data_IF_065134480846
#
_entry.id   IF_065134480846
#
_cell.length_a   1.000
_cell.length_b   1.000
_cell.length_c   1.000
_cell.angle_alpha   90.00
_cell.angle_beta   90.00
_cell.angle_gamma   90.00
#
_symmetry.space_group_name_H-M   'P 1'
#
loop_
_entity.id
_entity.type
_entity.pdbx_description
1 polymer ?
#
# COMPACT_ATOMS: atom_id res chain seq x y z
N UNK A 1 21.18 -14.86 -0.82
CA UNK A 1 19.61 -14.05 -2.20
C UNK A 1 20.97 -12.74 -2.80
N UNK A 2 20.27 -12.60 -4.20
CA UNK A 2 20.41 -11.20 -4.59
C UNK A 2 19.18 -10.55 -4.24
N UNK A 3 19.57 -9.51 -3.31
CA UNK A 3 18.98 -8.10 -3.08
C UNK A 3 18.72 -7.04 -3.63
N UNK A 4 17.33 -7.05 -4.40
CA UNK A 4 17.06 -6.02 -5.73
C UNK A 4 16.68 -4.29 -4.75
N UNK A 5 17.17 -3.45 -5.18
CA UNK A 5 16.19 -2.08 -4.67
C UNK A 5 15.87 -1.60 -6.21
N UNK A 6 15.27 -0.65 -6.15
CA UNK A 6 14.18 0.55 -7.32
C UNK A 6 15.05 0.12 -8.64
N UNK A 7 16.54 0.31 -8.58
CA UNK A 7 17.29 0.70 -9.72
C UNK A 7 17.61 -0.84 -10.41
N UNK A 8 18.02 -1.51 -9.69
CA UNK A 8 18.04 -2.74 -10.37
C UNK A 8 17.62 -3.93 -10.19
N UNK A 9 16.35 -3.41 -9.77
CA UNK A 9 15.08 -4.62 -9.89
C UNK A 9 14.77 -5.47 -11.47
N UNK A 10 14.56 -6.56 -11.11
CA UNK A 10 14.42 -7.26 -12.33
C UNK A 10 12.93 -6.55 -13.40
N UNK A 11 12.84 -6.97 -14.82
CA UNK A 11 12.04 -6.25 -15.59
C UNK A 11 11.20 -6.29 -15.12
N UNK A 12 10.73 -7.52 -15.00
CA UNK A 12 9.26 -7.95 -14.86
C UNK A 12 8.38 -7.43 -13.48
N UNK A 13 9.01 -7.17 -13.18
CA UNK A 13 8.83 -6.36 -11.17
C UNK A 13 8.69 -4.88 -11.48
N UNK A 14 9.33 -4.34 -12.50
CA UNK A 14 9.66 -2.68 -12.96
C UNK A 14 8.18 -2.64 -14.21
N UNK A 15 8.03 -3.64 -14.83
CA UNK A 15 7.18 -3.60 -15.55
C UNK A 15 5.83 -3.62 -15.10
N UNK A 16 4.93 -4.33 -13.62
CA UNK A 16 4.20 -4.72 -13.19
C UNK A 16 4.09 -3.01 -12.40
N UNK A 17 5.00 -2.56 -11.72
CA UNK A 17 4.75 -1.27 -11.15
C UNK A 17 4.33 -0.46 -11.94
N UNK A 18 5.03 -0.72 -13.07
CA UNK A 18 4.82 0.53 -14.27
C UNK A 18 3.19 0.11 -14.61
N UNK A 19 2.56 -0.73 -14.83
CA UNK A 19 1.33 -1.01 -15.40
C UNK A 19 0.26 -0.53 -14.25
N UNK A 20 0.96 -0.98 -12.62
CA UNK A 20 -0.15 -0.22 -11.65
C UNK A 20 0.09 1.54 -11.89
N UNK A 21 0.98 2.05 -12.00
CA UNK A 21 1.44 3.30 -12.25
C UNK A 21 0.26 3.99 -13.20
N UNK A 22 0.14 2.88 -14.29
CA UNK A 22 -0.17 3.59 -15.34
C UNK A 22 -2.00 3.41 -15.41
N UNK A 23 -2.59 2.28 -14.72
CA UNK A 23 -4.08 1.55 -14.32
C UNK A 23 -4.48 2.86 -13.74
N UNK A 24 -3.64 3.27 -12.05
CA UNK A 24 -3.89 4.11 -11.24
C UNK A 24 -4.02 5.54 -11.55
N UNK A 25 -3.11 6.02 -12.40
CA UNK A 25 -3.34 7.63 -13.50
C UNK A 25 -4.47 7.37 -14.05
N UNK A 26 -4.94 6.53 -15.26
CA UNK A 26 -5.86 6.49 -16.33
C UNK A 26 -6.89 6.46 -14.75
N UNK A 27 -7.07 5.85 -13.89
CA UNK A 27 -8.65 5.80 -13.23
C UNK A 27 -8.90 7.07 -12.32
N UNK A 28 -7.70 7.84 -11.70
CA UNK A 28 -8.22 9.08 -10.85
C UNK A 28 -7.35 9.85 -11.35
N UNK A 29 -6.99 9.91 -12.95
CA UNK A 29 -6.83 11.25 -13.58
C UNK A 29 -6.19 12.56 -12.98
N UNK A 30 -6.99 13.57 -12.87
CA UNK A 30 -6.58 14.92 -11.72
C UNK A 30 -7.13 14.66 -10.52
N UNK A 31 -7.28 13.64 -9.93
CA UNK A 31 -7.35 13.26 -8.52
C UNK A 31 -6.39 13.08 -7.76
N UNK A 32 -5.32 12.60 -9.10
CA UNK A 32 -4.24 11.60 -8.35
C UNK A 32 -2.93 13.14 -7.98
N UNK A 33 -2.39 12.77 -6.82
CA UNK A 33 -1.45 13.62 -6.78
C UNK A 33 0.08 13.17 -6.94
N UNK A 34 0.28 11.99 -5.83
CA UNK A 34 1.51 11.17 -5.42
C UNK A 34 1.40 9.71 -5.90
N UNK A 35 2.41 8.93 -6.22
CA UNK A 35 2.69 7.57 -5.71
C UNK A 35 4.20 7.23 -5.70
N UNK A 36 4.35 6.55 -4.81
CA UNK A 36 5.43 5.99 -3.92
C UNK A 36 5.21 4.38 -3.81
N UNK A 37 6.88 4.04 -3.96
CA UNK A 37 7.27 2.67 -3.61
C UNK A 37 7.70 2.97 -2.36
N UNK A 38 7.78 2.21 -1.47
CA UNK A 38 8.46 2.05 -0.09
C UNK A 38 8.84 0.43 0.30
N UNK A 39 8.62 -0.08 1.36
CA UNK A 39 8.98 -1.58 1.87
C UNK A 39 10.44 -1.47 1.30
N UNK A 40 9.96 -3.42 1.27
CA UNK A 40 11.44 -3.68 0.91
C UNK A 40 12.38 -3.52 -0.22
N UNK A 41 11.45 -3.31 -1.23
CA UNK A 41 12.04 -2.57 -2.95
C UNK A 41 12.92 -0.97 -2.99
N UNK A 42 12.13 0.22 -2.14
CA UNK A 42 12.60 0.99 -1.30
C UNK A 42 13.93 0.89 -0.84
N UNK A 43 13.77 0.03 0.08
CA UNK A 43 15.58 -0.54 0.78
C UNK A 43 16.39 -1.00 0.78
N UNK A 44 16.03 -1.51 -0.63
CA UNK A 44 17.37 -2.05 -1.57
C UNK A 44 17.41 -3.53 -0.83
N UNK A 45 16.55 -4.26 -0.34
CA UNK A 45 16.19 -5.42 0.36
C UNK A 45 15.59 -7.14 -0.12
N UNK A 46 14.58 -6.31 -1.42
CA UNK A 46 13.66 -6.82 -2.24
C UNK A 46 14.18 -8.22 -2.40
N UNK A 47 13.04 -9.36 -1.95
CA UNK A 47 13.28 -10.61 -2.94
C UNK A 47 12.25 -10.91 -3.76
N UNK A 48 12.70 -11.28 -5.32
CA UNK A 48 11.70 -11.37 -6.38
C UNK A 48 10.67 -13.10 -6.07
N UNK A 49 11.32 -13.71 -5.09
CA UNK A 49 10.71 -14.52 -4.84
C UNK A 49 9.78 -14.62 -3.88
N UNK A 50 10.25 -14.17 -2.64
CA UNK A 50 9.39 -13.54 -1.47
C UNK A 50 9.01 -12.12 -1.01
N UNK A 51 9.44 -11.12 -1.70
CA UNK A 51 8.97 -9.79 -1.16
C UNK A 51 7.37 -9.64 -2.19
N UNK A 52 6.28 -8.45 -1.85
CA UNK A 52 5.60 -8.33 -2.48
C UNK A 52 5.95 -6.74 -2.24
N UNK A 53 5.37 -5.99 -3.13
CA UNK A 53 5.33 -4.70 -4.25
C UNK A 53 4.43 -3.52 -2.79
N UNK A 54 4.92 -2.69 -2.23
CA UNK A 54 4.44 -2.19 -1.46
C UNK A 54 4.37 -0.50 -1.96
N UNK A 55 3.31 -0.25 -2.40
CA UNK A 55 2.49 1.08 -2.83
C UNK A 55 2.29 1.96 -2.00
N UNK A 56 2.00 3.62 -1.89
CA UNK A 56 1.67 4.14 -1.15
C UNK A 56 0.79 5.24 -2.45
N UNK A 57 -0.43 5.66 -2.45
CA UNK A 57 -1.17 6.47 -3.54
C UNK A 57 -1.92 7.63 -2.46
N UNK A 58 -1.27 8.78 -3.11
CA UNK A 58 -2.09 10.14 -2.16
C UNK A 58 -2.83 10.86 -3.47
N UNK A 59 -3.96 11.16 -2.97
CA UNK A 59 -5.31 11.70 -3.55
C UNK A 59 -5.21 12.70 -3.30
N UNK A 60 -6.39 14.04 -3.93
CA UNK A 60 -7.11 14.98 -3.61
C UNK A 60 -8.11 14.98 -2.93
N UNK A 61 -8.81 13.99 -3.20
CA UNK A 61 -10.49 13.43 -2.89
C UNK A 61 -10.24 11.88 -2.68
N UNK A 62 -11.22 11.67 -1.88
CA UNK A 62 -12.28 10.13 -1.76
C UNK A 62 -12.80 9.76 -3.00
N UNK A 63 -12.50 8.36 -3.23
CA UNK A 63 -12.79 8.17 -4.36
C UNK A 63 -14.46 7.67 -4.45
N UNK A 64 -14.95 7.64 -5.74
CA UNK A 64 -16.59 7.23 -5.68
C UNK A 64 -16.29 5.47 -5.84
N UNK A 65 -17.34 4.49 -5.38
CA UNK A 65 -17.53 3.61 -5.37
C UNK A 65 -17.41 2.57 -6.52
N UNK A 66 -17.25 3.31 -8.05
CA UNK A 66 -17.19 2.53 -9.09
C UNK A 66 -15.92 2.85 -9.47
N UNK A 67 -14.96 4.14 -8.54
CA UNK A 67 -13.53 3.95 -8.99
C UNK A 67 -12.55 3.18 -8.22
N UNK A 68 -13.23 2.99 -6.96
CA UNK A 68 -12.87 1.83 -6.12
C UNK A 68 -12.81 0.47 -6.67
N UNK A 69 -14.32 0.32 -7.36
CA UNK A 69 -14.76 -0.70 -8.35
C UNK A 69 -13.37 -1.27 -9.35
N UNK A 70 -13.23 -0.08 -9.84
CA UNK A 70 -12.45 -0.35 -11.18
C UNK A 70 -10.87 -0.50 -10.73
N UNK A 71 -10.46 0.28 -9.57
CA UNK A 71 -9.08 -0.07 -9.17
C UNK A 71 -9.05 -1.32 -8.76
N UNK A 72 -9.84 -2.19 -8.22
CA UNK A 72 -10.01 -3.18 -7.42
C UNK A 72 -9.56 -4.74 -8.61
N UNK A 73 -10.71 -4.25 -9.42
CA UNK A 73 -10.66 -4.75 -10.61
C UNK A 73 -9.39 -5.34 -11.58
N UNK A 74 -8.39 -3.79 -11.36
CA UNK A 74 -7.26 -3.72 -12.33
C UNK A 74 -6.22 -3.90 -11.42
N UNK A 75 -6.34 -4.28 -9.88
CA UNK A 75 -5.26 -5.27 -8.60
C UNK A 75 -5.44 -6.47 -8.99
N UNK A 76 -6.67 -6.99 -9.38
CA UNK A 76 -7.00 -8.16 -9.27
C UNK A 76 -6.10 -9.06 -10.48
N UNK A 77 -6.31 -8.37 -11.79
CA UNK A 77 -4.85 -8.44 -13.02
C UNK A 77 -3.56 -8.35 -12.82
N UNK A 78 -3.31 -7.02 -11.98
CA UNK A 78 -1.74 -6.47 -11.97
C UNK A 78 -1.18 -7.35 -10.67
N UNK A 79 -2.05 -7.51 -9.79
CA UNK A 79 -1.60 -8.22 -8.54
C UNK A 79 -1.02 -9.52 -8.47
N UNK A 80 0.21 -10.36 -8.11
CA UNK A 80 1.09 -11.51 -8.08
C UNK A 80 1.00 -11.61 -9.85
N UNK A 81 1.93 -10.51 -10.52
CA UNK A 81 2.01 -10.86 -11.91
C UNK A 81 2.85 -10.09 -11.69
N UNK A 82 4.41 -10.61 -11.53
CA UNK A 82 4.55 -12.06 -10.85
C UNK A 82 4.40 -11.81 -9.40
N UNK A 83 4.42 -10.80 -8.56
CA UNK A 83 4.84 -10.07 -6.96
C UNK A 83 3.09 -9.83 -6.55
N UNK A 84 3.15 -10.08 -5.36
CA UNK A 84 1.86 -9.61 -4.50
C UNK A 84 1.64 -8.04 -4.42
N UNK A 85 1.07 -7.26 -4.96
CA UNK A 85 0.80 -5.45 -4.49
C UNK A 85 -0.06 -5.87 -3.24
N UNK A 86 0.69 -4.96 -2.54
CA UNK A 86 0.16 -4.17 -1.04
C UNK A 86 -0.29 -2.72 -1.57
N UNK A 87 -1.46 -2.34 -1.17
CA UNK A 87 -1.60 -1.00 -1.73
C UNK A 87 -2.63 0.21 -0.84
N UNK A 88 -2.24 1.06 -0.27
CA UNK A 88 -3.09 2.00 0.51
C UNK A 88 -3.53 3.34 -0.45
N UNK A 89 -4.32 3.57 -0.27
CA UNK A 89 -5.08 5.05 -1.40
C UNK A 89 -5.55 6.21 0.01
N UNK A 90 -4.64 7.03 0.34
CA UNK A 90 -5.04 8.01 1.04
C UNK A 90 -5.46 9.43 0.80
N UNK A 91 -6.43 9.95 1.44
CA UNK A 91 -6.50 11.50 0.73
C UNK A 91 -5.43 12.55 1.49
N UNK A 92 -5.46 13.70 0.88
CA UNK A 92 -4.15 14.77 1.25
C UNK A 92 -4.33 14.79 2.92
N UNK A 93 -5.78 15.66 2.72
CA UNK A 93 -6.55 16.49 3.30
C UNK A 93 -6.56 15.84 4.81
N UNK A 94 -6.81 14.43 4.67
CA UNK A 94 -7.21 13.49 5.80
C UNK A 94 -6.03 13.26 6.48
N UNK A 95 -4.82 13.09 6.28
CA UNK A 95 -3.86 12.84 6.70
C UNK A 95 -2.90 13.62 7.48
N UNK A 96 -3.71 15.36 7.45
CA UNK A 96 -2.78 16.40 8.20
C UNK A 96 -4.05 16.95 8.84
N UNK A 97 -3.60 17.30 10.08
CA UNK A 97 -2.72 17.34 10.93
C UNK A 97 -2.39 15.59 11.32
N UNK A 98 -1.27 15.31 10.78
CA UNK A 98 -1.05 13.80 11.43
C UNK A 98 -1.82 13.71 13.05
N UNK A 99 -2.80 12.30 12.50
CA UNK A 99 -3.05 11.61 14.13
C UNK A 99 -3.32 10.23 13.44
N UNK A 100 -2.90 9.61 14.82
CA UNK A 100 -2.55 7.90 14.59
C UNK A 100 -4.18 7.18 15.15
N UNK A 101 -5.07 6.11 14.87
CA UNK A 101 -4.15 5.84 13.15
C UNK A 101 -4.68 6.69 11.89
N UNK A 102 -3.92 6.50 10.97
CA UNK A 102 -4.61 7.76 9.54
C UNK A 102 -5.72 6.52 9.24
N UNK A 103 -6.37 7.61 8.43
CA UNK A 103 -7.44 7.23 7.71
C UNK A 103 -6.63 6.52 6.05
N UNK A 104 -7.58 5.49 5.54
CA UNK A 104 -7.37 5.78 4.05
C UNK A 104 -8.68 5.04 3.44
N UNK A 105 -8.84 5.72 2.25
CA UNK A 105 -9.69 5.66 1.01
C UNK A 105 -10.03 4.50 0.61
N UNK A 106 -8.84 3.20 0.62
CA UNK A 106 -9.00 2.22 -0.45
C UNK A 106 -7.64 1.40 0.17
N UNK A 107 -7.52 0.50 0.58
CA UNK A 107 -6.99 -0.54 1.13
C UNK A 107 -6.62 -1.81 0.36
N UNK A 108 -6.01 -2.54 -0.69
CA UNK A 108 -5.36 -3.96 -0.71
C UNK A 108 -4.03 -4.81 -0.25
N UNK A 109 -4.73 -5.69 -0.39
CA UNK A 109 -3.51 -6.88 -0.44
C UNK A 109 -4.01 -7.88 -0.54
N UNK A 110 -3.01 -9.31 -0.63
CA UNK A 110 -3.95 -10.69 -1.21
C UNK A 110 -4.69 -11.31 -0.40
N UNK A 111 -4.84 -10.98 0.88
CA UNK A 111 -5.67 -11.13 1.85
C UNK A 111 -6.73 -10.76 1.55
N UNK A 112 -7.46 -9.68 0.73
CA UNK A 112 -8.17 -9.31 0.56
C UNK A 112 -9.06 -9.77 -1.18
N UNK A 113 -8.18 -10.83 -1.83
CA UNK A 113 -8.06 -10.86 -2.89
C UNK A 113 -9.58 -11.99 -3.46
N UNK A 114 -9.84 -12.75 -2.78
CA UNK A 114 -10.94 -13.75 -2.75
C UNK A 114 -12.35 -12.95 -2.44
N UNK A 115 -12.43 -12.11 -1.13
CA UNK A 115 -13.34 -11.40 -1.07
C UNK A 115 -13.74 -10.12 -2.00
N UNK A 116 -12.80 -9.71 -2.84
CA UNK A 116 -12.78 -8.98 -3.73
C UNK A 116 -13.24 -9.43 -4.78
N UNK A 117 -12.58 -10.52 -5.28
CA UNK A 117 -13.27 -11.24 -6.40
C UNK A 117 -14.52 -11.83 -6.79
N UNK A 118 -14.99 -12.27 -5.27
CA UNK A 118 -16.53 -12.50 -5.06
C UNK A 118 -17.32 -11.33 -5.53
N UNK A 119 -16.87 -10.31 -4.57
CA UNK A 119 -17.97 -8.78 -4.31
C UNK A 119 -17.76 -8.27 -6.04
N UNK A 120 -16.99 -8.49 -6.87
CA UNK A 120 -16.71 -8.30 -8.18
C UNK A 120 -17.83 -9.34 -9.40
N UNK A 121 -17.80 -10.47 -8.56
CA UNK A 121 -18.59 -11.77 -9.40
C UNK A 121 -20.44 -11.07 -9.21
N UNK A 122 -20.54 -10.90 -7.73
CA UNK A 122 -21.86 -11.42 -7.34
C UNK A 122 -22.23 -9.67 -7.05
N UNK A 123 -21.81 -8.53 -7.63
CA UNK A 123 -22.38 -6.98 -7.63
C UNK A 123 -22.29 -6.18 -6.18
N UNK A 124 -22.04 -7.44 -5.02
CA UNK A 124 -22.28 -6.44 -4.10
C UNK A 124 -21.45 -5.52 -3.53
N UNK A 125 -20.52 -5.06 -4.20
CA UNK A 125 -19.34 -4.17 -3.85
C UNK A 125 -20.32 -2.92 -4.27
N UNK A 126 -21.32 -2.77 -4.69
CA UNK A 126 -22.55 -1.43 -4.96
C UNK A 126 -22.76 -1.31 -3.30
N UNK A 127 -22.81 -1.93 -2.82
CA UNK A 127 -23.76 -2.11 -1.02
C UNK A 127 -22.73 -1.55 -0.38
N UNK A 128 -21.33 -1.38 -0.80
CA UNK A 128 -20.01 -0.59 0.17
C UNK A 128 -20.38 0.27 0.06
N UNK A 129 -20.26 0.84 1.65
CA UNK A 129 -20.83 2.18 2.14
C UNK A 129 -19.09 3.13 2.11
N UNK A 130 -18.57 4.59 1.95
CA UNK A 130 -17.67 5.16 2.13
C UNK A 130 -17.16 5.34 3.38
N UNK A 131 -17.55 4.54 4.39
CA UNK A 131 -17.04 4.66 5.69
C UNK A 131 -15.29 4.81 5.74
N UNK A 132 -14.75 5.79 5.86
CA UNK A 132 -13.44 6.05 6.27
C UNK A 132 -12.88 5.22 7.40
N UNK A 133 -11.93 4.13 6.86
CA UNK A 133 -11.04 3.39 7.81
C UNK A 133 -10.14 3.64 8.10
N UNK A 134 -9.45 3.13 9.22
CA UNK A 134 -8.31 3.55 9.95
C UNK A 134 -7.68 1.97 9.74
N UNK A 135 -5.92 2.36 9.96
CA UNK A 135 -5.08 1.32 9.80
C UNK A 135 -3.94 2.08 10.58
N UNK A 136 -3.32 0.97 11.93
CA UNK A 136 -2.29 1.13 12.68
C UNK A 136 -1.09 1.50 11.90
N UNK A 137 -0.45 0.52 10.71
CA UNK A 137 0.12 0.46 10.34
C UNK A 137 1.01 1.69 9.22
N UNK A 138 -0.34 2.75 9.18
CA UNK A 138 -0.05 3.42 7.46
C UNK A 138 1.09 4.38 8.35
N UNK A 139 1.12 4.51 9.97
CA UNK A 139 2.11 5.41 10.85
C UNK A 139 3.93 4.49 9.97
N UNK A 140 3.89 3.50 10.17
CA UNK A 140 5.23 2.84 9.53
C UNK A 140 5.38 3.10 8.22
N UNK A 141 4.56 3.16 7.03
CA UNK A 141 4.26 3.07 5.31
C UNK A 141 4.69 4.83 5.12
N UNK A 142 4.19 5.70 6.20
CA UNK A 142 4.34 6.79 5.99
C UNK A 142 6.05 7.11 6.54
N UNK A 143 6.52 6.67 7.48
CA UNK A 143 7.82 6.66 7.96
C UNK A 143 8.98 6.04 7.61
N UNK A 144 8.59 5.33 6.67
CA UNK A 144 9.37 4.29 5.69
C UNK A 144 9.18 5.08 4.09
N UNK A 145 8.37 5.39 3.83
CA UNK A 145 8.03 6.15 2.78
C UNK A 145 8.74 7.74 2.78
N UNK A 146 8.88 8.39 3.73
CA UNK A 146 9.44 9.84 3.93
C UNK A 146 11.28 9.28 3.94
N UNK A 147 11.83 8.26 4.49
CA UNK A 147 12.92 8.08 4.93
C UNK A 147 13.49 7.10 3.51
N UNK A 148 12.76 6.83 3.06
CA UNK A 148 13.74 5.32 2.15
C UNK A 148 12.90 5.85 0.87
N UNK A 149 11.17 6.07 0.63
CA UNK A 149 10.84 5.98 -0.23
C UNK A 149 10.91 6.49 -1.39
N UNK A 150 10.45 6.04 -2.88
CA UNK A 150 10.88 6.08 -4.30
C UNK A 150 9.86 6.76 -4.59
N UNK A 151 10.00 8.07 -5.41
CA UNK A 151 8.61 8.41 -6.26
C UNK A 151 8.29 7.98 -7.28
N UNK A 152 7.53 7.73 -7.79
CA UNK A 152 6.97 7.27 -9.32
C UNK A 152 6.23 8.06 -9.93
N UNK A 153 5.54 8.90 -9.00
CA UNK A 153 4.89 9.75 -9.55
C UNK A 153 5.20 11.28 -8.51
N UNK A 154 5.28 12.65 -8.98
CA UNK A 154 5.80 13.41 -8.35
C UNK A 154 4.16 14.16 -7.42
N UNK A 155 4.41 15.24 -6.52
CA UNK A 155 6.00 15.20 -5.92
C UNK A 155 6.34 14.57 -5.11
N UNK A 156 7.59 15.29 -4.47
CA UNK A 156 8.39 13.58 -3.37
C UNK A 156 7.48 14.12 -1.98
N UNK A 157 7.72 12.72 -1.21
CA UNK A 157 7.11 12.78 -0.62
C UNK A 157 7.44 13.72 0.20
N UNK A 158 8.48 14.67 0.90
CA UNK A 158 8.60 15.31 1.89
C UNK A 158 7.87 16.45 1.64
N UNK A 159 7.50 16.60 0.61
CA UNK A 159 6.38 18.26 0.21
C UNK A 159 4.91 17.42 0.63
N UNK A 160 4.50 16.34 0.68
CA UNK A 160 3.12 15.85 0.88
C UNK A 160 2.35 15.25 1.97
N UNK A 161 3.99 14.52 2.67
CA UNK A 161 3.23 13.81 3.50
C UNK A 161 3.59 14.20 5.15
N UNK A 162 2.73 13.90 6.05
CA UNK A 162 2.94 14.59 7.12
C UNK A 162 4.28 13.79 7.94
N UNK A 163 4.76 14.80 9.14
CA UNK A 163 6.30 14.10 9.92
C UNK A 163 5.16 13.50 10.84
N UNK A 164 5.71 11.94 10.99
CA UNK A 164 5.41 11.29 11.50
C UNK A 164 6.04 11.24 13.20
N UNK A 165 5.08 11.44 14.48
CA UNK A 165 6.01 11.14 15.52
C UNK A 165 6.88 9.77 16.04
N UNK A 166 7.76 10.51 16.70
CA UNK A 166 8.11 8.51 16.66
C UNK A 166 7.66 7.71 17.40
N UNK A 167 7.03 7.87 18.75
CA UNK A 167 5.88 7.54 19.38
C UNK A 167 4.87 6.41 18.83
N UNK A 168 4.54 7.22 17.77
CA UNK A 168 3.13 7.13 17.14
C UNK A 168 3.64 5.57 16.40
N UNK A 169 4.90 5.87 15.22
CA UNK A 169 5.45 4.93 14.55
C UNK A 169 5.94 3.97 15.61
N UNK A 170 6.65 3.79 16.74
CA UNK A 170 6.66 2.60 18.14
C UNK A 170 5.39 2.26 18.14
N UNK A 171 4.09 2.46 18.12
CA UNK A 171 2.89 1.87 18.07
C UNK A 171 2.79 1.16 17.39
N UNK A 172 2.87 1.40 16.08
CA UNK A 172 2.55 0.51 14.75
C UNK A 172 3.79 -0.79 14.61
N UNK A 173 4.82 -0.30 14.91
CA UNK A 173 5.71 -1.59 15.17
C UNK A 173 5.55 -2.66 16.18
N UNK A 174 4.64 -1.86 17.14
CA UNK A 174 4.19 -2.50 18.61
C UNK A 174 3.06 -3.83 18.40
N UNK A 175 2.15 -2.61 17.79
CA UNK A 175 1.02 -3.66 16.72
C UNK A 175 1.22 -4.83 15.94
N UNK A 176 2.40 -4.62 15.00
CA UNK A 176 2.52 -5.96 14.09
C UNK A 176 3.14 -7.03 14.99
N UNK A 177 4.32 -6.66 15.67
CA UNK A 177 4.62 -7.46 16.53
C UNK A 177 3.80 -8.20 17.32
N UNK A 178 2.58 -7.75 18.25
CA UNK A 178 1.49 -8.75 18.71
C UNK A 178 0.85 -9.12 17.56
N UNK A 179 0.38 -8.66 16.79
CA UNK A 179 -0.52 -9.67 15.94
C UNK A 179 0.76 -10.86 15.33
N UNK A 180 1.58 -10.70 15.05
CA UNK A 180 2.80 -11.21 14.62
C UNK A 180 2.95 -12.45 15.36
N UNK A 181 2.85 -12.34 16.75
CA UNK A 181 3.19 -12.77 18.07
C UNK A 181 1.65 -13.59 18.12
N UNK A 182 0.70 -13.08 18.13
CA UNK A 182 -0.67 -14.30 18.28
C UNK A 182 -1.27 -14.96 17.08
N UNK A 183 -0.44 -14.16 16.13
CA UNK A 183 -0.55 -15.65 14.53
C UNK A 183 0.69 -16.36 14.19
N UNK A 184 1.61 -16.56 15.03
CA UNK A 184 2.92 -17.19 14.99
C UNK A 184 2.66 -18.77 14.91
N UNK A 185 1.69 -19.47 14.82
CA UNK A 185 1.40 -20.50 14.62
C UNK A 185 0.99 -21.17 13.44
N UNK A 186 0.58 -20.08 12.50
CA UNK A 186 0.12 -20.28 11.15
C UNK A 186 1.35 -19.51 10.43
N UNK A 187 1.85 -18.13 11.16
CA UNK A 187 2.84 -17.60 9.80
C UNK A 187 4.33 -17.66 10.83
N UNK A 188 4.94 -18.73 11.17
CA UNK A 188 6.39 -18.34 11.97
C UNK A 188 7.14 -17.62 11.43
N UNK A 189 7.28 -17.71 9.85
CA UNK A 189 8.67 -16.87 9.50
C UNK A 189 7.95 -15.43 9.44
N UNK A 190 6.79 -14.81 9.74
CA UNK A 190 5.93 -13.86 9.54
C UNK A 190 6.53 -13.47 11.04
N UNK A 191 6.52 -14.41 12.22
CA UNK A 191 6.72 -13.75 13.72
C UNK A 191 8.24 -13.58 13.80
N UNK A 192 8.90 -14.56 12.94
CA UNK A 192 10.40 -14.41 13.20
C UNK A 192 11.04 -12.74 13.00
N UNK A 193 10.50 -12.47 11.76
CA UNK A 193 11.26 -11.19 11.30
C UNK A 193 9.98 -10.10 11.39
N UNK A 194 9.44 -9.89 12.34
CA UNK A 194 8.47 -9.07 13.28
C UNK A 194 9.20 -9.32 14.87
N UNK A 195 9.76 -9.99 15.31
CA UNK A 195 10.18 -9.85 16.55
C UNK A 195 11.69 -9.15 17.03
#
# INVERSE_FOLDING_TARGET
MSQYNWETCPTPIRTQIESFCTEVHNLLGDNLIAIYLHGSLAMGCFNPELSDIDLLVIMQHGMTVETKYALMDSLLRISNAPRPIETSFLVQLDIHPFCHPLPYDMHYSESWREQVSHEQTDGSWKQRNNDLKHDVDLSAHLMITLHRGVTLYEPPPADILPVVPPDDYKKSIIGDYIDARDGRHLMPFYFVLNA
#
